data_IF_470156674233
#
_entry.id   IF_470156674233
#
_cell.length_a   1.000
_cell.length_b   1.000
_cell.length_c   1.000
_cell.angle_alpha   90.00
_cell.angle_beta   90.00
_cell.angle_gamma   90.00
#
_symmetry.space_group_name_H-M   'P 1'
#
loop_
_entity.id
_entity.type
_entity.pdbx_description
1 polymer ?
#
# COMPACT_ATOMS: atom_id res chain seq x y z
N UNK A 1 -8.25 -12.74 -15.36
CA UNK A 1 -7.68 -11.20 -15.03
C UNK A 1 -6.82 -11.41 -13.68
N UNK A 2 -6.21 -10.90 -13.44
CA UNK A 2 -5.34 -10.93 -12.19
C UNK A 2 -6.20 -9.65 -11.33
N UNK A 3 -6.81 -10.08 -10.04
CA UNK A 3 -7.29 -9.06 -9.23
C UNK A 3 -6.38 -8.98 -7.97
N UNK A 4 -6.22 -7.59 -7.88
CA UNK A 4 -5.39 -6.66 -6.99
C UNK A 4 -5.85 -6.22 -5.61
N UNK A 5 -5.66 -6.02 -4.67
CA UNK A 5 -6.42 -5.01 -4.03
C UNK A 5 -4.98 -4.65 -2.73
N UNK A 6 -4.94 -3.30 -2.36
CA UNK A 6 -3.95 -2.62 -1.54
C UNK A 6 -4.32 -1.82 -0.72
N UNK A 7 -3.86 -2.24 0.74
CA UNK A 7 -3.54 -1.26 1.80
C UNK A 7 -2.57 -0.11 1.64
N UNK A 8 -3.21 0.65 2.28
CA UNK A 8 -2.27 2.35 2.16
C UNK A 8 -2.34 3.26 3.50
N UNK A 9 -1.48 3.47 3.64
CA UNK A 9 -1.97 4.54 5.41
C UNK A 9 -0.50 4.40 5.35
N UNK A 10 -0.52 5.35 7.05
CA UNK A 10 0.76 5.83 7.78
C UNK A 10 1.37 4.22 8.21
N UNK A 11 2.55 4.19 9.04
CA UNK A 11 3.09 3.44 9.68
C UNK A 11 2.22 3.13 11.11
N UNK A 12 1.77 1.78 11.65
CA UNK A 12 0.94 2.21 12.82
C UNK A 12 -0.19 2.45 12.41
N UNK A 13 -1.02 2.74 11.04
CA UNK A 13 -2.65 2.38 11.19
C UNK A 13 -2.45 1.53 10.97
N UNK A 14 -2.49 0.36 11.24
CA UNK A 14 -3.28 -0.93 11.56
C UNK A 14 -3.18 -1.87 9.92
N UNK A 15 -2.43 -1.39 8.92
CA UNK A 15 -2.27 -2.66 7.60
C UNK A 15 -2.18 -3.75 8.30
N UNK A 16 -0.93 -4.08 8.56
CA UNK A 16 -0.35 -5.43 9.10
C UNK A 16 -2.21 -6.07 9.84
N UNK A 17 -2.61 -5.44 10.87
CA UNK A 17 -3.63 -6.02 11.46
C UNK A 17 -4.64 -6.54 10.76
N UNK A 18 -5.03 -5.39 9.47
CA UNK A 18 -6.35 -5.92 8.21
C UNK A 18 -5.70 -6.90 7.45
N UNK A 19 -4.18 -7.22 7.31
CA UNK A 19 -3.73 -8.15 6.83
C UNK A 19 -3.97 -9.60 6.69
N UNK A 20 -3.64 -9.51 8.36
CA UNK A 20 -3.28 -10.61 8.96
C UNK A 20 -4.97 -11.02 9.27
N UNK A 21 -6.03 -10.51 9.54
CA UNK A 21 -7.57 -10.96 9.33
C UNK A 21 -8.04 -11.03 8.60
N UNK A 22 -7.01 -10.71 7.41
CA UNK A 22 -8.05 -10.81 5.71
C UNK A 22 -7.27 -12.51 5.82
N UNK A 23 -5.92 -12.74 5.98
CA UNK A 23 -5.15 -13.52 6.13
C UNK A 23 -6.19 -15.03 6.50
N UNK A 24 -6.84 -14.45 7.80
CA UNK A 24 -7.72 -15.65 8.28
C UNK A 24 -8.56 -15.75 7.78
N UNK A 25 -9.53 -14.78 7.31
CA UNK A 25 -10.62 -14.54 7.04
C UNK A 25 -10.54 -15.87 5.56
N UNK A 26 -9.67 -15.39 4.76
CA UNK A 26 -9.42 -16.31 3.05
C UNK A 26 -9.54 -17.50 3.43
N UNK A 27 -8.58 -17.99 4.50
CA UNK A 27 -8.09 -19.56 5.00
C UNK A 27 -9.18 -20.19 5.58
N UNK A 28 -10.10 -19.33 6.76
CA UNK A 28 -11.29 -20.12 6.69
C UNK A 28 -12.35 -20.35 5.56
N UNK A 29 -12.39 -19.35 4.81
CA UNK A 29 -13.40 -19.18 3.27
C UNK A 29 -13.05 -20.19 2.19
N UNK A 30 -11.64 -20.45 2.33
CA UNK A 30 -11.16 -21.19 1.59
C UNK A 30 -10.72 -20.23 -0.07
N UNK A 31 -10.72 -18.90 0.26
CA UNK A 31 -10.26 -17.79 -0.93
C UNK A 31 -9.09 -18.28 -1.40
N UNK A 32 -8.75 -18.24 -2.50
CA UNK A 32 -7.47 -18.38 -3.14
C UNK A 32 -6.71 -17.08 -3.32
N UNK A 33 -6.08 -17.00 -2.36
CA UNK A 33 -5.07 -15.72 -2.45
C UNK A 33 -3.78 -16.22 -2.11
N UNK A 34 -3.20 -14.72 -2.36
CA UNK A 34 -1.36 -14.64 -2.04
C UNK A 34 -1.50 -13.06 -1.54
N UNK A 35 -0.72 -13.08 -0.78
CA UNK A 35 -0.40 -12.14 0.40
C UNK A 35 1.39 -11.34 -0.10
N UNK A 36 1.19 -9.95 -0.34
CA UNK A 36 2.77 -9.44 -0.66
C UNK A 36 2.97 -7.98 0.06
N UNK A 37 4.32 -7.95 -0.46
CA UNK A 37 4.56 -6.12 0.47
C UNK A 37 5.37 -5.18 -0.83
N UNK A 38 5.04 -4.02 -1.23
CA UNK A 38 5.96 -3.24 -1.32
C UNK A 38 6.48 -2.10 -0.65
N UNK A 39 8.15 -2.09 -0.94
CA UNK A 39 9.02 -2.82 -1.90
C UNK A 39 9.48 -4.17 -1.63
N UNK A 40 9.75 -5.36 -2.01
CA UNK A 40 9.93 -6.65 -1.64
C UNK A 40 9.24 -7.26 -2.36
N UNK A 41 8.30 -8.33 -1.57
CA UNK A 41 7.21 -9.91 -1.88
C UNK A 41 8.17 -11.08 -2.28
N UNK A 42 9.12 -11.06 -3.13
CA UNK A 42 9.82 -12.04 -3.48
C UNK A 42 11.37 -12.08 -3.07
N UNK A 43 12.46 -13.09 -3.30
CA UNK A 43 13.57 -13.04 -2.39
C UNK A 43 14.58 -12.02 -3.06
N UNK A 44 14.53 -12.38 -3.89
CA UNK A 44 15.41 -10.81 -4.67
C UNK A 44 15.43 -9.31 -4.59
N UNK A 45 13.93 -9.12 -4.75
CA UNK A 45 13.59 -7.81 -4.22
C UNK A 45 13.81 -7.58 -2.55
N UNK A 46 13.77 -8.49 -1.89
CA UNK A 46 13.31 -8.06 -0.55
C UNK A 46 15.12 -7.59 -0.29
N UNK A 47 16.24 -8.47 -1.07
CA UNK A 47 17.70 -7.18 -0.86
C UNK A 47 17.36 -5.98 -1.03
N UNK A 48 16.76 -5.70 -2.47
CA UNK A 48 16.72 -4.71 -2.80
C UNK A 48 16.05 -3.17 -1.55
N UNK A 49 15.07 -3.94 -0.84
CA UNK A 49 14.28 -3.12 0.31
C UNK A 49 15.59 -3.24 1.09
N UNK A 50 16.14 -3.85 1.44
CA UNK A 50 17.09 -3.55 2.42
C UNK A 50 18.18 -2.47 2.12
N UNK A 51 18.27 -2.41 0.66
CA UNK A 51 19.11 -1.33 0.32
C UNK A 51 18.50 -0.21 0.11
N UNK A 52 17.33 -0.03 -0.14
CA UNK A 52 16.58 1.10 0.00
C UNK A 52 15.88 1.73 1.24
N UNK A 53 15.72 1.04 2.18
CA UNK A 53 15.55 1.05 3.75
C UNK A 53 16.27 1.79 4.44
N UNK A 54 17.88 1.26 3.89
CA UNK A 54 19.31 1.72 4.94
C UNK A 54 19.93 2.98 4.35
N UNK A 55 19.73 2.80 3.17
CA UNK A 55 20.36 4.13 2.42
C UNK A 55 19.98 5.42 2.65
N UNK A 56 20.70 6.88 2.21
CA UNK A 56 20.59 7.56 1.89
C UNK A 56 20.33 7.86 0.21
N UNK A 57 18.79 7.62 -0.37
CA UNK A 57 19.31 7.87 -1.47
C UNK A 57 18.54 9.65 -1.85
N UNK A 58 18.71 9.76 -3.04
CA UNK A 58 18.11 11.14 -3.62
C UNK A 58 16.30 10.97 -3.64
N UNK A 59 15.50 11.85 -3.46
CA UNK A 59 13.94 11.68 -3.15
C UNK A 59 13.84 11.08 -5.14
N UNK A 60 14.30 11.29 -5.84
CA UNK A 60 14.36 10.92 -7.74
C UNK A 60 14.52 9.55 -7.53
N UNK A 61 16.17 9.25 -7.17
CA UNK A 61 16.36 7.84 -7.09
C UNK A 61 15.48 6.72 -6.03
N UNK A 62 15.02 7.20 -5.09
CA UNK A 62 14.17 6.09 -4.16
C UNK A 62 12.43 6.09 -5.09
N UNK A 63 11.66 6.83 -5.67
CA UNK A 63 10.91 7.14 -7.15
C UNK A 63 11.40 6.27 -7.83
N UNK A 64 12.54 6.02 -8.32
CA UNK A 64 12.57 5.02 -9.64
C UNK A 64 12.91 3.67 -9.07
N UNK A 65 13.47 3.73 -7.65
CA UNK A 65 13.64 2.17 -7.18
C UNK A 65 12.85 1.62 -6.92
N UNK A 66 11.64 2.57 -6.34
CA UNK A 66 10.33 1.41 -5.94
C UNK A 66 9.22 1.13 -6.97
N UNK A 67 9.71 1.74 -8.64
CA UNK A 67 8.81 1.79 -9.38
C UNK A 67 9.39 0.81 -10.41
N UNK A 68 10.78 0.43 -10.31
CA UNK A 68 11.51 -0.95 -10.60
C UNK A 68 11.14 -2.16 -9.87
N UNK A 69 11.75 -1.89 -8.83
CA UNK A 69 11.13 -3.00 -7.88
C UNK A 69 9.68 -3.76 -7.78
N UNK A 70 8.44 -2.90 -8.19
CA UNK A 70 6.90 -2.68 -8.63
C UNK A 70 6.71 -3.39 -10.10
N UNK A 71 7.68 -2.97 -10.71
CA UNK A 71 7.58 -3.49 -12.39
C UNK A 71 8.08 -4.94 -12.20
N UNK A 72 9.37 -5.34 -11.76
CA UNK A 72 9.82 -6.73 -11.42
C UNK A 72 8.55 -7.06 -10.57
N UNK A 73 8.23 -7.06 -9.40
CA UNK A 73 7.06 -7.76 -8.88
C UNK A 73 5.59 -8.23 -9.47
N UNK A 74 5.32 -7.09 -10.40
CA UNK A 74 4.28 -7.41 -11.55
C UNK A 74 4.70 -8.24 -12.21
N UNK A 75 5.70 -8.70 -12.96
CA UNK A 75 5.83 -9.17 -13.94
C UNK A 75 5.55 -10.87 -13.52
N UNK A 76 6.49 -11.32 -12.52
CA UNK A 76 6.86 -12.15 -11.42
C UNK A 76 5.15 -12.97 -11.32
N UNK A 77 4.55 -11.76 -10.53
CA UNK A 77 2.77 -12.13 -10.18
C UNK A 77 2.50 -12.84 -11.28
N UNK A 78 2.26 -12.23 -12.65
CA UNK A 78 1.45 -12.08 -13.97
C UNK A 78 2.15 -13.36 -14.68
N UNK A 79 2.90 -13.96 -14.46
CA UNK A 79 3.71 -15.27 -14.68
C UNK A 79 2.83 -16.18 -13.89
N UNK A 80 2.62 -16.39 -12.72
CA UNK A 80 2.29 -17.27 -11.64
C UNK A 80 0.98 -17.59 -11.43
N UNK A 81 -0.62 -16.93 -11.31
CA UNK A 81 -1.64 -17.00 -11.46
C UNK A 81 -2.80 -16.24 -11.78
N UNK A 82 -3.47 -15.85 -12.59
CA UNK A 82 -4.31 -15.26 -12.65
C UNK A 82 -5.58 -15.95 -11.88
N UNK A 83 -5.93 -16.69 -11.43
CA UNK A 83 -7.19 -17.12 -10.44
C UNK A 83 -7.07 -16.77 -9.19
N UNK A 84 -6.04 -16.17 -8.04
CA UNK A 84 -5.74 -16.21 -7.50
C UNK A 84 -6.39 -14.14 -6.74
N UNK A 85 -6.53 -14.04 -5.76
CA UNK A 85 -6.72 -12.93 -5.27
C UNK A 85 -5.38 -11.74 -5.05
N UNK A 86 -4.61 -11.56 -5.15
CA UNK A 86 -3.56 -10.45 -4.62
C UNK A 86 -4.15 -9.52 -3.58
N UNK A 87 -3.10 -9.49 -2.52
CA UNK A 87 -3.81 -8.53 -1.29
C UNK A 87 -1.67 -7.93 -0.91
N UNK A 88 -1.68 -6.43 -1.48
CA UNK A 88 -0.63 -5.56 -1.37
C UNK A 88 -0.95 -4.71 -0.07
N UNK A 89 0.44 -5.34 0.82
CA UNK A 89 1.04 -4.12 1.87
C UNK A 89 1.86 -2.80 0.86
N UNK A 90 0.96 -2.09 0.82
CA UNK A 90 1.67 -0.80 -0.23
C UNK A 90 1.49 -0.93 -2.07
N UNK A 91 1.13 -0.15 -2.32
CA UNK A 91 1.16 -0.31 -3.70
C UNK A 91 1.93 1.04 -4.37
N UNK A 92 1.86 1.70 -5.63
CA UNK A 92 2.19 3.00 -5.84
C UNK A 92 1.41 4.08 -5.02
N UNK A 93 0.76 4.36 -4.15
CA UNK A 93 0.12 5.31 -4.24
C UNK A 93 1.51 5.74 -2.84
N UNK A 94 1.54 4.66 -2.17
CA UNK A 94 2.52 4.89 -0.54
C UNK A 94 4.15 6.04 -1.78
N UNK A 95 4.32 5.38 -3.19
CA UNK A 95 5.51 6.03 -3.74
C UNK A 95 4.41 7.69 -3.86
N UNK A 96 3.54 7.84 -4.68
CA UNK A 96 2.95 8.89 -4.01
C UNK A 96 2.97 9.92 -3.42
N UNK A 97 2.28 9.18 -2.42
CA UNK A 97 2.37 9.89 -0.52
C UNK A 97 3.47 10.03 -0.16
N UNK A 98 4.33 9.70 0.11
CA UNK A 98 5.82 9.74 0.48
C UNK A 98 6.66 10.47 -0.13
N UNK A 99 6.97 10.07 -1.72
CA UNK A 99 7.64 10.45 -2.11
C UNK A 99 7.55 11.65 -3.14
N UNK A 100 6.09 11.96 -3.68
CA UNK A 100 5.71 13.26 -4.43
C UNK A 100 5.92 14.56 -3.07
N UNK A 101 6.96 14.91 -3.31
CA UNK A 101 7.40 16.38 -1.93
C UNK A 101 6.54 17.44 -2.72
N UNK A 102 6.53 17.68 -4.35
CA UNK A 102 6.81 19.04 -4.90
C UNK A 102 6.12 18.49 -5.87
N UNK A 103 5.23 19.59 -6.83
CA UNK A 103 4.68 19.26 -8.30
C UNK A 103 5.58 18.06 -9.24
N UNK A 104 6.79 18.73 -9.26
CA UNK A 104 7.85 17.66 -9.87
C UNK A 104 7.64 16.26 -9.56
N UNK A 105 7.81 16.09 -8.62
CA UNK A 105 8.16 14.66 -8.11
C UNK A 105 6.60 14.02 -8.57
N UNK A 106 5.64 14.80 -8.10
CA UNK A 106 4.18 14.12 -8.45
C UNK A 106 3.82 13.72 -9.61
N UNK A 107 4.47 15.22 -10.56
CA UNK A 107 4.28 14.53 -12.15
C UNK A 107 5.12 13.30 -12.82
N UNK A 108 6.24 13.42 -11.93
CA UNK A 108 7.08 12.43 -12.78
C UNK A 108 6.56 10.51 -11.74
N UNK A 109 6.01 10.26 -10.22
CA UNK A 109 5.25 9.12 -10.37
C UNK A 109 3.73 8.92 -11.03
N UNK A 110 3.28 10.21 -11.78
CA UNK A 110 1.81 10.12 -12.66
C UNK A 110 2.63 9.19 -13.23
N UNK A 111 3.61 9.84 -14.37
CA UNK A 111 3.90 9.49 -15.37
C UNK A 111 4.56 7.78 -15.18
N UNK A 112 5.10 7.40 -14.01
CA UNK A 112 5.72 6.10 -14.19
C UNK A 112 4.44 5.16 -13.88
N UNK A 113 3.34 5.86 -13.26
CA UNK A 113 2.12 5.00 -12.96
C UNK A 113 1.49 4.66 -14.09
N UNK A 114 1.25 5.16 -15.07
CA UNK A 114 0.72 5.42 -16.31
C UNK A 114 1.54 4.23 -17.38
N UNK A 115 2.97 3.50 -17.03
CA UNK A 115 3.36 2.57 -17.45
C UNK A 115 2.74 1.24 -17.00
N UNK A 116 2.25 1.42 -15.71
CA UNK A 116 1.88 0.23 -15.29
C UNK A 116 0.69 -0.29 -15.99
N UNK A 117 0.61 -1.81 -16.37
CA UNK A 117 -0.64 -1.99 -17.12
C UNK A 117 -2.04 -2.24 -16.48
N UNK A 118 -3.00 -1.54 -17.03
CA UNK A 118 -4.35 -1.90 -16.65
C UNK A 118 -4.77 -2.98 -15.70
N UNK A 119 -4.26 -4.26 -16.17
CA UNK A 119 -4.63 -4.96 -15.21
C UNK A 119 -4.08 -5.34 -13.75
N UNK A 120 -2.93 -4.90 -13.51
CA UNK A 120 -2.11 -4.22 -12.83
C UNK A 120 -2.38 -3.17 -11.55
N UNK A 121 -3.14 -2.47 -12.08
CA UNK A 121 -4.01 -1.67 -11.06
C UNK A 121 -4.67 -2.38 -10.35
N UNK A 122 -4.75 -1.98 -8.81
CA UNK A 122 -5.57 -2.65 -7.64
C UNK A 122 -7.20 -2.16 -7.94
N UNK A 123 -8.07 -3.20 -7.83
CA UNK A 123 -9.49 -3.12 -8.27
C UNK A 123 -10.22 -2.09 -7.09
N UNK A 124 -9.55 -2.88 -5.71
CA UNK A 124 -9.50 -1.26 -4.20
C UNK A 124 -8.15 -1.00 -4.04
N UNK A 125 -8.36 -0.23 -3.78
CA UNK A 125 -7.15 0.32 -2.45
C UNK A 125 -8.09 0.67 -1.34
N UNK A 126 -7.47 0.47 -0.18
CA UNK A 126 -7.88 0.80 0.90
C UNK A 126 -6.74 1.77 1.59
N UNK A 127 -7.68 2.66 1.86
CA UNK A 127 -6.53 3.52 2.55
C UNK A 127 -6.90 3.94 4.13
N UNK A 128 -5.85 3.18 5.03
CA UNK A 128 -6.73 3.40 6.52
C UNK A 128 -5.88 4.83 6.87
N UNK A 129 -7.14 5.91 6.96
CA UNK A 129 -6.51 7.33 7.34
C UNK A 129 -7.06 7.35 8.84
N UNK A 130 -5.60 7.43 9.88
CA UNK A 130 -5.60 6.97 11.02
C UNK A 130 -5.15 9.30 11.55
N UNK A 131 -6.12 9.58 12.76
CA UNK A 131 -5.02 10.98 13.30
C UNK A 131 -3.68 10.62 13.83
N UNK A 132 -3.28 12.27 13.81
CA UNK A 132 -1.85 11.89 14.39
C UNK A 132 -1.99 11.33 15.75
N UNK A 133 -2.30 11.80 16.97
CA UNK A 133 -2.98 11.39 18.19
C UNK A 133 -2.81 9.97 18.28
N UNK A 134 -3.58 9.44 17.52
CA UNK A 134 -3.68 7.89 17.42
C UNK A 134 -2.22 6.96 16.86
N UNK A 135 -1.82 7.67 15.76
CA UNK A 135 -0.54 7.03 15.59
C UNK A 135 0.73 7.52 16.19
N UNK A 136 0.64 8.40 17.10
CA UNK A 136 1.54 8.50 17.99
C UNK A 136 1.34 7.42 18.97
N UNK A 137 0.51 7.26 19.78
CA UNK A 137 -0.05 6.73 20.78
C UNK A 137 0.30 5.01 20.93
N UNK A 138 0.20 4.51 18.76
CA UNK A 138 -0.05 3.33 18.88
C UNK A 138 1.69 3.44 18.17
N UNK A 139 2.70 4.40 18.07
CA UNK A 139 4.23 4.44 18.03
C UNK A 139 4.71 3.76 19.37
N UNK A 140 4.18 4.70 20.12
CA UNK A 140 4.81 4.61 21.92
C UNK A 140 4.71 3.33 21.95
N UNK A 141 3.48 2.70 21.81
CA UNK A 141 3.32 1.05 22.47
C UNK A 141 4.17 0.31 21.74
N UNK A 142 5.27 0.37 20.41
CA UNK A 142 6.21 -0.43 19.83
C UNK A 142 7.56 0.01 19.81
N UNK A 143 8.28 -1.32 20.45
CA UNK A 143 9.51 -0.88 20.90
C UNK A 143 10.33 -0.58 19.39
N UNK A 144 10.16 -0.82 18.28
CA UNK A 144 11.11 -1.41 16.86
C UNK A 144 10.59 0.04 15.96
N UNK A 145 11.63 1.04 16.21
CA UNK A 145 11.28 2.07 15.03
C UNK A 145 12.43 2.13 14.29
N UNK A 146 12.60 2.18 12.94
CA UNK A 146 13.38 2.63 11.59
C UNK A 146 13.32 4.14 11.75
N UNK A 147 14.40 4.08 10.96
CA UNK A 147 15.16 5.78 10.19
C UNK A 147 13.83 6.25 9.65
N UNK A 148 12.90 6.09 8.79
CA UNK A 148 11.44 6.09 8.31
C UNK A 148 10.92 6.53 9.08
N UNK A 149 10.34 5.95 10.36
CA UNK A 149 9.12 6.26 11.34
C UNK A 149 9.53 7.42 11.21
N UNK A 150 10.47 8.08 12.02
CA UNK A 150 10.61 9.31 12.69
C UNK A 150 10.58 10.47 11.43
N UNK A 151 11.27 10.37 10.53
CA UNK A 151 11.71 11.49 9.45
C UNK A 151 9.91 11.41 8.62
N UNK A 152 9.24 10.65 8.57
CA UNK A 152 7.74 10.62 8.27
C UNK A 152 6.53 10.91 9.08
N UNK A 153 6.74 11.62 10.88
CA UNK A 153 5.98 11.74 11.77
C UNK A 153 5.93 13.34 11.27
N UNK A 154 7.29 13.99 10.76
CA UNK A 154 7.39 15.02 11.06
C UNK A 154 6.57 15.72 9.22
N UNK A 155 6.45 15.25 8.49
CA UNK A 155 5.80 15.06 7.36
C UNK A 155 4.28 14.56 7.22
N UNK A 156 4.22 14.20 8.44
CA UNK A 156 2.89 14.28 8.52
C UNK A 156 1.28 14.69 7.89
N UNK A 157 1.23 15.90 7.96
CA UNK A 157 0.32 16.86 7.10
C UNK A 157 0.46 16.52 5.78
N UNK A 158 1.66 16.79 5.40
CA UNK A 158 2.31 16.52 3.61
C UNK A 158 1.73 15.55 3.13
N UNK A 159 2.40 14.30 3.89
CA UNK A 159 1.91 12.89 3.28
C UNK A 159 0.35 12.55 3.40
N UNK A 160 -0.87 13.40 4.55
CA UNK A 160 -2.30 12.83 4.70
C UNK A 160 -2.53 13.92 3.35
N UNK A 161 -2.19 15.06 3.21
CA UNK A 161 -2.76 15.52 1.69
C UNK A 161 -2.49 14.93 0.83
N UNK A 162 -1.71 14.40 0.61
CA UNK A 162 -1.03 13.26 -0.41
C UNK A 162 -2.17 12.21 -0.47
N UNK A 163 -2.18 11.45 -0.24
CA UNK A 163 -3.10 11.06 0.51
C UNK A 163 -4.50 11.11 -0.26
N UNK A 164 -5.06 12.23 0.78
CA UNK A 164 -6.04 13.04 0.60
C UNK A 164 -6.59 13.08 -1.21
N UNK A 165 -5.22 13.74 -1.93
CA UNK A 165 -5.25 14.02 -3.14
C UNK A 165 -5.49 12.74 -4.04
N UNK A 166 -5.12 11.96 -3.68
CA UNK A 166 -5.31 10.37 -4.38
C UNK A 166 -6.77 9.92 -4.86
N UNK A 167 -7.32 10.23 -3.30
CA UNK A 167 -9.11 9.64 -3.40
C UNK A 167 -9.92 10.51 -4.39
N UNK A 168 -8.85 11.50 -5.27
CA UNK A 168 -9.52 12.50 -6.25
C UNK A 168 -9.53 12.46 -7.70
N UNK A 169 -8.18 11.34 -7.74
CA UNK A 169 -7.33 10.90 -8.92
C UNK A 169 -7.96 9.49 -9.62
N UNK A 170 -8.51 9.72 -10.55
CA UNK A 170 -9.02 8.35 -11.39
C UNK A 170 -7.87 7.77 -12.04
N UNK A 171 -7.51 6.52 -11.12
CA UNK A 171 -6.62 5.83 -12.12
C UNK A 171 -6.89 4.56 -12.42
N UNK A 172 -7.23 4.29 -13.53
CA UNK A 172 -8.17 2.98 -13.94
C UNK A 172 -9.70 3.09 -13.44
N UNK A 173 -10.04 1.81 -13.52
CA UNK A 173 -11.29 1.53 -12.64
C UNK A 173 -11.20 1.26 -10.87
N UNK A 174 -10.52 1.57 -10.35
CA UNK A 174 -9.83 1.55 -9.23
C UNK A 174 -10.99 1.88 -8.38
N UNK A 175 -11.23 1.46 -7.11
CA UNK A 175 -11.98 1.97 -5.99
C UNK A 175 -11.15 2.20 -5.16
N UNK A 176 -11.05 3.65 -4.83
CA UNK A 176 -10.13 4.48 -3.20
C UNK A 176 -11.00 4.74 -2.34
N UNK A 177 -11.34 3.52 -1.64
CA UNK A 177 -11.97 3.39 -0.18
C UNK A 177 -11.04 4.32 1.06
N UNK A 178 -11.46 5.41 1.53
CA UNK A 178 -11.28 5.94 2.89
C UNK A 178 -11.38 5.50 3.75
N UNK A 179 -10.65 4.51 4.80
CA UNK A 179 -11.28 3.64 6.19
C UNK A 179 -11.02 4.68 7.42
N UNK A 180 -11.80 5.26 8.00
CA UNK A 180 -11.17 5.39 9.63
C UNK A 180 -10.65 4.42 10.42
N UNK A 181 -9.05 4.69 10.43
CA UNK A 181 -8.09 3.62 11.37
C UNK A 181 -8.07 3.99 12.53
N UNK A 182 -9.35 4.78 13.40
CA UNK A 182 -9.27 5.07 14.77
C UNK A 182 -10.03 4.22 15.19
N UNK A 183 -10.75 3.24 14.38
CA UNK A 183 -12.00 2.54 15.45
C UNK A 183 -10.87 1.38 15.46
N UNK A 184 -11.90 0.00 16.42
CA UNK A 184 -11.98 -1.05 16.79
C UNK A 184 -11.31 -2.09 15.20
N UNK A 185 -10.59 -2.27 15.05
CA UNK A 185 -9.57 -3.45 14.26
C UNK A 185 -10.65 -4.63 13.49
N UNK A 186 -11.64 -4.99 14.12
CA UNK A 186 -12.53 -5.55 14.07
C UNK A 186 -14.07 -5.12 13.30
N UNK A 187 -14.03 -3.61 13.66
CA UNK A 187 -14.84 -3.13 13.00
C UNK A 187 -14.30 -2.65 11.78
N UNK A 188 -12.87 -2.47 11.72
CA UNK A 188 -12.32 -2.30 10.44
C UNK A 188 -12.18 -3.32 9.61
N UNK A 189 -12.34 -4.28 9.82
CA UNK A 189 -11.79 -5.62 9.28
C UNK A 189 -14.07 -6.05 8.13
N UNK A 190 -14.73 -6.19 9.41
CA UNK A 190 -16.12 -6.27 8.58
C UNK A 190 -15.96 -5.08 7.08
N UNK A 191 -15.76 -3.53 7.43
CA UNK A 191 -15.71 -3.02 6.42
C UNK A 191 -15.25 -3.22 5.22
N UNK A 192 -13.67 -3.50 5.54
CA UNK A 192 -12.95 -4.16 4.70
C UNK A 192 -13.71 -5.03 3.84
N UNK A 193 -13.92 -6.69 4.46
CA UNK A 193 -15.21 -7.62 3.83
C UNK A 193 -16.02 -6.95 3.18
N UNK A 194 -16.87 -5.84 3.59
CA UNK A 194 -17.93 -5.75 2.76
C UNK A 194 -17.51 -5.28 1.13
N UNK A 195 -16.51 -4.44 1.27
CA UNK A 195 -16.06 -3.59 0.54
C UNK A 195 -15.96 -4.93 -1.00
N UNK A 196 -14.87 -5.43 -0.50
CA UNK A 196 -14.37 -6.68 -1.15
C UNK A 196 -15.89 -7.96 -1.58
N UNK A 197 -16.83 -8.42 -1.20
CA UNK A 197 -17.61 -8.50 -1.42
C UNK A 197 -18.61 -7.37 -2.46
N UNK A 198 -19.00 -6.62 -1.97
CA UNK A 198 -19.98 -5.35 -2.85
C UNK A 198 -18.57 -5.53 -4.55
N UNK A 199 -17.66 -5.71 -4.64
CA UNK A 199 -16.78 -5.61 -5.70
C UNK A 199 -16.91 -6.80 -5.98
N UNK A 200 -17.49 -7.69 -6.04
CA UNK A 200 -17.05 -9.47 -6.10
C UNK A 200 -16.03 -10.23 -6.55
N UNK A 201 -15.13 -9.78 -5.52
CA UNK A 201 -13.85 -10.04 -5.68
C UNK A 201 -13.70 -11.89 -5.08
N UNK A 202 -14.36 -11.54 -4.00
CA UNK A 202 -14.55 -13.30 -3.26
C UNK A 202 -16.00 -13.65 -2.84
#
# INVERSE_FOLDING_TARGET
MTKIISFEGFEYSGKSTQIDLLKKYFKKNKIKSEFTREPGGIKDLEKIREVIVNSSFSNKSLILFFFASRFELISKIELLNQNKLYVFDRYFDSTYAYQGKNAEDKKIIKNLISLIDKKSIPKITFYLDINKNSLFERKKSRSFQNKFDQIYLNQYERIKKNYNELTKLKIGNRKFIKINANRDPNIIHQEVIFHIKKCKLI
#
